data_IF_992728400489
#
_entry.id   IF_992728400489
#
_cell.length_a   1.000
_cell.length_b   1.000
_cell.length_c   1.000
_cell.angle_alpha   90.00
_cell.angle_beta   90.00
_cell.angle_gamma   90.00
#
_symmetry.space_group_name_H-M   'P 1'
#
loop_
_entity.id
_entity.type
_entity.pdbx_description
1 polymer ?
#
# COMPACT_ATOMS: atom_id res chain seq x y z
N UNK A 1 -15.36 2.85 -7.77
CA UNK A 1 -15.70 4.47 -6.51
C UNK A 1 -15.57 5.16 -7.17
N UNK A 2 -16.63 6.53 -7.10
CA UNK A 2 -16.15 7.95 -7.50
C UNK A 2 -15.15 8.62 -6.30
N UNK A 3 -13.93 9.42 -7.02
CA UNK A 3 -13.47 10.16 -5.78
C UNK A 3 -14.21 10.66 -4.87
N UNK A 4 -14.91 11.45 -4.71
CA UNK A 4 -16.30 11.98 -4.15
C UNK A 4 -16.95 10.89 -2.95
N UNK A 5 -17.00 9.60 -3.59
CA UNK A 5 -17.66 8.90 -2.73
C UNK A 5 -16.70 8.43 -1.81
N UNK A 6 -15.40 8.37 -2.23
CA UNK A 6 -14.16 7.94 -1.36
C UNK A 6 -13.57 8.95 -0.04
N UNK A 7 -14.28 10.22 -0.50
CA UNK A 7 -13.67 11.28 0.18
C UNK A 7 -14.84 12.03 1.68
N UNK A 8 -15.82 11.43 1.05
CA UNK A 8 -17.23 11.12 2.02
C UNK A 8 -16.71 10.11 2.80
N UNK A 9 -16.86 9.10 2.46
CA UNK A 9 -16.77 7.56 3.47
C UNK A 9 -15.20 7.94 4.25
N UNK A 10 -14.41 8.29 3.68
CA UNK A 10 -12.92 8.51 4.67
C UNK A 10 -13.29 9.69 5.41
N UNK A 11 -14.05 11.00 5.21
CA UNK A 11 -14.40 11.91 6.32
C UNK A 11 -15.73 10.72 7.62
N UNK A 12 -16.47 10.54 6.93
CA UNK A 12 -17.51 10.18 7.92
C UNK A 12 -16.76 9.20 9.13
N UNK A 13 -15.59 8.33 8.53
CA UNK A 13 -14.95 7.77 9.68
C UNK A 13 -13.82 8.71 10.54
N UNK A 14 -13.55 9.88 9.92
CA UNK A 14 -12.64 10.47 10.88
C UNK A 14 -11.29 10.03 9.90
N UNK A 15 -11.07 10.15 8.96
CA UNK A 15 -9.59 10.24 8.13
C UNK A 15 -9.24 11.09 8.13
N UNK A 16 -7.85 11.26 8.21
CA UNK A 16 -7.17 12.71 8.33
C UNK A 16 -6.39 12.81 6.72
N UNK A 17 -5.76 11.62 5.88
CA UNK A 17 -5.70 11.58 4.79
C UNK A 17 -6.41 10.54 4.08
N UNK A 18 -5.96 9.92 2.62
CA UNK A 18 -6.21 8.89 1.96
C UNK A 18 -4.92 9.21 0.92
N UNK A 19 -4.63 7.74 0.50
CA UNK A 19 -3.57 7.49 -0.90
C UNK A 19 -4.19 6.81 -1.82
N UNK A 20 -4.55 7.41 -2.87
CA UNK A 20 -4.77 7.30 -4.18
C UNK A 20 -3.67 6.14 -4.97
N UNK A 21 -4.53 4.89 -5.09
CA UNK A 21 -3.10 4.07 -5.37
C UNK A 21 -3.62 3.52 -6.47
N UNK A 22 -4.23 4.22 -7.56
CA UNK A 22 -4.59 3.48 -8.72
C UNK A 22 -3.51 2.62 -10.05
N UNK A 23 -4.56 1.57 -10.88
CA UNK A 23 -3.52 0.46 -11.34
C UNK A 23 -2.96 1.30 -12.71
N UNK A 24 -1.22 1.70 -12.35
CA UNK A 24 -0.57 2.14 -13.05
C UNK A 24 -1.08 3.79 -13.54
N UNK A 25 -1.53 4.62 -13.18
CA UNK A 25 -2.27 5.67 -12.91
C UNK A 25 -1.77 6.58 -11.95
N UNK A 26 -0.57 7.19 -11.69
CA UNK A 26 -0.65 8.49 -11.42
C UNK A 26 -1.30 9.57 -11.31
N UNK A 27 -2.19 10.14 -10.49
CA UNK A 27 -2.87 11.31 -10.51
C UNK A 27 -1.79 12.58 -10.41
N UNK A 28 -2.31 13.29 -11.38
CA UNK A 28 -1.42 14.97 -11.08
C UNK A 28 -1.96 15.61 -9.57
N UNK A 29 -0.70 16.63 -9.43
CA UNK A 29 -0.89 17.01 -8.14
C UNK A 29 -1.96 17.99 -8.28
N UNK A 30 -2.62 18.85 -9.53
CA UNK A 30 -3.87 19.61 -9.44
C UNK A 30 -4.55 18.81 -9.04
N UNK A 31 -4.95 17.52 -9.62
CA UNK A 31 -6.55 16.45 -9.21
C UNK A 31 -6.21 16.20 -7.80
N UNK A 32 -5.23 15.88 -6.97
CA UNK A 32 -4.95 15.53 -5.53
C UNK A 32 -5.60 16.30 -5.10
N UNK A 33 -4.56 17.72 -5.11
CA UNK A 33 -4.99 19.09 -4.54
C UNK A 33 -6.45 19.66 -4.66
N UNK A 34 -7.01 19.62 -5.82
CA UNK A 34 -8.37 20.07 -5.76
C UNK A 34 -9.57 19.14 -5.20
N UNK A 35 -9.25 17.88 -5.30
CA UNK A 35 -10.24 16.50 -4.02
C UNK A 35 -9.49 17.21 -2.55
N UNK A 36 -8.16 17.53 -2.13
CA UNK A 36 -7.76 17.79 -0.88
C UNK A 36 -8.35 19.04 -0.41
N UNK A 37 -8.49 20.15 -1.13
CA UNK A 37 -9.09 21.47 -1.10
C UNK A 37 -10.86 21.33 -0.58
N UNK A 38 -11.38 20.92 -1.86
CA UNK A 38 -12.61 20.39 -1.38
C UNK A 38 -13.37 19.99 -0.06
N UNK A 39 -12.22 19.15 0.28
CA UNK A 39 -12.61 17.69 1.23
C UNK A 39 -12.48 18.38 2.71
N UNK A 40 -11.32 18.88 2.82
CA UNK A 40 -10.24 19.44 3.77
C UNK A 40 -9.86 18.59 4.47
N UNK A 41 -9.37 17.18 3.49
CA UNK A 41 -8.04 16.36 4.61
C UNK A 41 -7.34 16.00 3.13
N UNK A 42 -6.43 15.40 3.56
CA UNK A 42 -4.64 15.09 2.60
C UNK A 42 -5.25 14.37 1.40
N UNK A 43 -4.68 14.12 0.20
CA UNK A 43 -4.71 13.26 -0.74
C UNK A 43 -3.08 13.16 -1.06
N UNK A 44 -2.81 12.02 -0.99
CA UNK A 44 -1.81 11.78 -1.49
C UNK A 44 -2.07 11.10 -2.47
N UNK A 45 -0.32 11.58 -3.27
CA UNK A 45 -0.69 10.14 -4.89
C UNK A 45 0.19 9.47 -4.62
N UNK A 46 -0.45 8.24 -5.34
CA UNK A 46 0.35 6.70 -5.00
C UNK A 46 -0.15 6.13 -6.29
N UNK A 47 0.39 4.86 -7.02
CA UNK A 47 -0.01 4.07 -7.92
C UNK A 47 0.32 2.62 -7.07
N UNK A 48 -0.42 1.67 -7.93
CA UNK A 48 -0.22 0.05 -7.60
C UNK A 48 0.08 -0.40 -9.23
N UNK A 49 1.42 -0.88 -9.34
CA UNK A 49 2.39 -1.51 -10.51
C UNK A 49 2.17 -3.32 -10.33
N UNK A 50 1.27 -3.96 -11.00
CA UNK A 50 1.28 -4.97 -11.27
C UNK A 50 2.82 -5.31 -12.08
N UNK A 51 3.63 -6.13 -11.51
CA UNK A 51 4.83 -6.80 -11.83
C UNK A 51 4.92 -7.99 -11.68
N UNK A 52 6.25 -8.41 -12.61
CA UNK A 52 5.92 -10.10 -12.56
C UNK A 52 6.17 -10.77 -11.01
N UNK A 53 6.49 -10.28 -10.48
CA UNK A 53 6.27 -11.04 -8.79
C UNK A 53 5.03 -10.45 -7.92
N UNK A 54 4.34 -9.90 -8.97
CA UNK A 54 2.88 -9.42 -8.20
C UNK A 54 2.92 -7.87 -8.03
N UNK A 55 1.85 -7.37 -7.22
CA UNK A 55 1.35 -6.04 -7.22
C UNK A 55 2.22 -5.11 -6.40
N UNK A 56 3.00 -3.77 -6.33
CA UNK A 56 3.62 -2.80 -6.08
C UNK A 56 2.91 -1.80 -5.66
N UNK A 57 2.38 -1.16 -4.55
CA UNK A 57 2.13 0.04 -4.47
C UNK A 57 3.80 0.98 -4.40
N UNK A 58 3.77 2.24 -5.04
CA UNK A 58 4.51 2.59 -4.97
C UNK A 58 4.09 4.26 -4.42
N UNK A 59 4.92 4.88 -3.88
CA UNK A 59 4.72 6.20 -2.91
C UNK A 59 6.44 7.06 -3.87
N UNK A 60 5.94 8.19 -4.16
CA UNK A 60 6.90 8.86 -4.31
C UNK A 60 7.37 9.08 -5.84
N UNK A 61 6.82 8.89 -6.74
CA UNK A 61 7.29 8.90 -8.31
C UNK A 61 6.14 9.53 -8.63
N UNK A 62 6.97 10.10 -10.26
CA UNK A 62 6.06 10.99 -11.18
C UNK A 62 4.73 10.36 -12.15
N UNK A 63 5.55 9.30 -12.33
CA UNK A 63 4.94 8.37 -13.41
C UNK A 63 5.09 7.24 -13.21
N UNK A 64 4.01 6.23 -13.50
CA UNK A 64 4.26 5.02 -13.71
C UNK A 64 4.92 4.46 -15.07
N UNK A 65 5.58 3.78 -14.57
CA UNK A 65 6.51 3.01 -16.05
C UNK A 65 5.79 2.11 -16.66
N UNK A 66 6.43 2.07 -17.83
CA UNK A 66 5.13 1.39 -19.38
C UNK A 66 5.76 -0.01 -18.99
N UNK A 67 4.44 -0.34 -19.32
CA UNK A 67 5.07 -2.26 -20.01
C UNK A 67 5.16 -2.86 -18.40
N UNK A 68 5.55 -4.13 -19.25
CA UNK A 68 5.53 -5.35 -17.68
C UNK A 68 7.15 -4.87 -17.09
N UNK A 69 6.73 -4.93 -16.36
CA UNK A 69 8.21 -4.63 -15.51
C UNK A 69 8.53 -5.50 -14.32
N UNK A 70 10.14 -5.75 -14.03
CA UNK A 70 9.86 -6.89 -12.57
C UNK A 70 10.08 -5.91 -11.45
N UNK A 71 10.28 -6.34 -10.25
CA UNK A 71 10.27 -6.31 -8.92
C UNK A 71 11.72 -5.15 -8.84
N UNK A 72 12.93 -5.66 -9.51
CA UNK A 72 14.26 -5.27 -9.40
C UNK A 72 14.20 -3.83 -10.33
N UNK A 73 13.55 -3.57 -11.38
CA UNK A 73 13.34 -2.95 -12.25
C UNK A 73 13.10 -1.63 -11.71
N UNK A 74 11.41 -1.97 -11.35
CA UNK A 74 10.62 -1.36 -10.52
C UNK A 74 10.97 -0.35 -8.78
N UNK A 75 11.96 -1.33 -8.27
CA UNK A 75 12.95 -0.58 -7.30
C UNK A 75 13.88 0.35 -7.54
N UNK A 76 14.48 -0.11 -8.66
CA UNK A 76 15.49 1.23 -9.86
C UNK A 76 15.00 2.53 -9.89
N UNK A 77 13.90 2.31 -10.61
CA UNK A 77 13.35 3.53 -10.33
C UNK A 77 12.98 4.68 -9.60
N UNK A 78 12.07 3.62 -8.32
CA UNK A 78 11.92 4.20 -7.73
C UNK A 78 12.99 4.92 -6.71
N UNK A 79 14.03 4.37 -6.42
CA UNK A 79 15.52 4.40 -5.69
C UNK A 79 15.60 5.77 -6.46
N UNK A 80 15.37 5.88 -7.37
CA UNK A 80 16.22 6.99 -8.11
C UNK A 80 15.31 8.05 -8.14
N UNK A 81 13.90 8.09 -7.42
CA UNK A 81 13.43 9.30 -7.19
C UNK A 81 13.05 9.57 -5.82
N UNK A 82 13.76 8.62 -4.99
CA UNK A 82 13.67 8.64 -2.86
C UNK A 82 12.36 7.99 -2.95
N UNK A 83 11.47 7.40 -3.47
CA UNK A 83 10.08 6.91 -3.70
C UNK A 83 10.24 5.50 -2.60
N UNK A 84 8.77 4.97 -2.38
CA UNK A 84 8.53 3.70 -1.80
C UNK A 84 8.14 2.75 -2.67
N UNK A 85 8.86 1.65 -2.58
CA UNK A 85 7.42 0.61 -2.47
C UNK A 85 7.31 -0.53 -1.36
N UNK A 86 6.35 -0.88 -1.63
CA UNK A 86 4.93 -1.75 -0.62
C UNK A 86 4.78 -2.89 -1.03
N UNK A 87 5.14 -4.33 -1.11
CA UNK A 87 4.54 -5.30 -1.61
C UNK A 87 3.05 -5.25 -1.48
N UNK A 88 1.99 -5.01 -2.29
CA UNK A 88 0.41 -5.07 -2.26
C UNK A 88 -0.20 -6.21 -1.73
N UNK A 89 -0.77 -6.56 -0.44
CA UNK A 89 -1.61 -8.06 -0.33
C UNK A 89 -0.91 -9.40 -0.53
N UNK A 90 0.42 -9.48 -0.57
CA UNK A 90 1.26 -10.13 -1.10
C UNK A 90 0.85 -11.74 -0.85
N UNK A 91 -0.06 -12.03 -0.14
CA UNK A 91 -0.40 -13.44 -0.14
C UNK A 91 -2.06 -13.58 -0.45
N UNK A 92 -2.68 -12.34 -0.96
CA UNK A 92 -3.78 -12.42 -1.47
C UNK A 92 -4.24 -13.74 -2.44
N UNK A 93 -5.86 -14.78 -1.79
CA UNK A 93 -6.09 -15.75 -2.67
C UNK A 93 -4.94 -17.16 -2.76
N UNK A 94 -3.71 -17.04 -1.75
CA UNK A 94 -2.61 -18.13 -1.48
C UNK A 94 -3.50 -19.32 -1.20
N UNK A 95 -5.01 -18.92 0.13
CA UNK A 95 -5.06 -19.92 0.73
C UNK A 95 -6.49 -20.43 0.07
N UNK A 96 -6.74 -19.53 -0.48
CA UNK A 96 -8.30 -20.24 -1.76
C UNK A 96 -8.28 -21.10 -2.82
N UNK A 97 -6.94 -20.63 -2.72
CA UNK A 97 -6.68 -22.22 -4.80
C UNK A 97 -6.41 -23.13 -4.25
N UNK A 98 -6.44 -24.33 -2.50
CA UNK A 98 -6.40 -25.62 -2.60
C UNK A 98 -4.71 -25.76 -1.84
N UNK A 99 -4.04 -24.75 -1.82
CA UNK A 99 -2.69 -24.49 -1.48
C UNK A 99 -2.49 -24.99 0.18
N UNK A 100 -4.30 -24.39 0.72
CA UNK A 100 -4.04 -24.84 2.45
C UNK A 100 -3.30 -26.62 2.68
N UNK A 101 -3.04 -27.42 1.68
CA UNK A 101 -2.28 -28.48 2.05
C UNK A 101 -0.55 -28.39 1.96
N UNK A 102 -0.52 -26.97 0.97
CA UNK A 102 1.01 -26.80 1.19
C UNK A 102 1.51 -26.03 2.30
N UNK A 103 1.71 -26.40 3.62
CA UNK A 103 1.72 -25.84 4.62
C UNK A 103 2.80 -24.38 4.50
N UNK A 104 2.77 -23.62 3.69
CA UNK A 104 3.51 -22.87 3.24
C UNK A 104 4.04 -21.71 4.88
N UNK A 105 5.12 -22.14 5.14
CA UNK A 105 5.73 -21.81 6.79
C UNK A 105 6.39 -20.36 5.97
N UNK A 106 6.76 -19.52 7.22
CA UNK A 106 7.34 -18.41 7.03
C UNK A 106 8.65 -18.18 6.15
N UNK A 107 9.21 -19.09 6.82
CA UNK A 107 10.79 -19.30 6.04
C UNK A 107 10.51 -19.21 4.62
N UNK A 108 9.39 -20.20 4.24
CA UNK A 108 9.65 -20.75 2.90
C UNK A 108 8.72 -19.54 1.92
N UNK A 109 7.33 -18.66 3.15
CA UNK A 109 7.37 -17.94 2.40
C UNK A 109 8.28 -16.41 2.29
N UNK A 110 9.04 -16.11 3.09
CA UNK A 110 9.78 -15.12 3.02
C UNK A 110 11.48 -15.30 1.90
N UNK A 111 11.19 -16.50 1.53
CA UNK A 111 12.01 -16.81 -0.06
C UNK A 111 11.79 -15.89 -1.77
N UNK A 112 10.42 -15.48 -1.42
CA UNK A 112 9.95 -15.02 -2.67
C UNK A 112 10.63 -13.98 -2.77
N UNK A 113 11.60 -14.16 -3.94
CA UNK A 113 12.50 -13.15 -4.46
C UNK A 113 11.88 -11.54 -4.68
N UNK A 114 10.60 -11.39 -4.86
CA UNK A 114 10.28 -9.88 -5.21
C UNK A 114 10.45 -9.49 -3.62
N UNK A 115 10.23 -9.85 -2.55
CA UNK A 115 10.56 -9.13 -1.30
C UNK A 115 11.76 -8.27 -0.60
N UNK A 116 13.10 -9.50 -1.53
CA UNK A 116 14.18 -8.39 -1.40
C UNK A 116 14.81 -7.16 -2.26
N UNK A 117 13.05 -6.85 -3.17
CA UNK A 117 13.02 -5.58 -4.12
C UNK A 117 12.16 -4.64 -3.76
N UNK A 118 11.39 -5.07 -2.41
CA UNK A 118 10.73 -4.07 -1.74
C UNK A 118 10.68 -2.88 -0.13
N UNK A 119 10.40 -2.21 -0.17
CA UNK A 119 11.39 -1.31 1.34
C UNK A 119 9.99 -1.78 2.21
N UNK A 120 8.73 -2.21 1.68
CA UNK A 120 7.80 -2.45 2.89
C UNK A 120 6.83 -3.82 2.30
N UNK A 121 5.57 -4.33 3.07
CA UNK A 121 4.91 -4.82 3.09
C UNK A 121 3.48 -4.16 3.57
N UNK A 122 2.23 -5.00 2.70
CA UNK A 122 1.12 -4.61 3.53
C UNK A 122 0.66 -6.05 3.89
N UNK A 123 0.64 -5.31 5.53
CA UNK A 123 0.27 -6.51 6.21
C UNK A 123 -1.14 -6.30 7.46
N UNK A 124 -1.71 -5.36 7.03
CA UNK A 124 -3.22 -5.21 6.92
C UNK A 124 -3.71 -4.55 5.92
N UNK A 125 -4.37 -5.36 5.12
CA UNK A 125 -5.00 -4.88 3.64
C UNK A 125 -6.36 -5.03 4.01
N UNK A 126 -7.71 -4.55 3.62
CA UNK A 126 -8.88 -4.46 3.76
C UNK A 126 -9.96 -5.19 2.76
N UNK A 127 -8.73 -6.56 1.85
CA UNK A 127 -9.68 -7.14 0.61
C UNK A 127 -9.43 -8.67 0.90
N UNK A 128 -8.35 -8.97 1.94
CA UNK A 128 -8.07 -10.07 1.98
C UNK A 128 -7.97 -10.75 3.57
N UNK A 129 -8.14 -12.28 3.50
CA UNK A 129 -8.28 -12.87 4.84
C UNK A 129 -7.48 -12.37 6.18
N UNK A 130 -7.92 -12.48 7.52
CA UNK A 130 -6.81 -12.21 8.42
C UNK A 130 -5.76 -13.07 8.73
N UNK A 131 -5.51 -14.36 8.28
CA UNK A 131 -4.74 -15.65 7.86
C UNK A 131 -3.69 -14.95 7.28
N UNK A 132 -4.14 -14.19 6.02
CA UNK A 132 -3.31 -13.39 4.55
C UNK A 132 -2.70 -12.98 5.26
N UNK A 133 -3.33 -11.84 5.75
CA UNK A 133 -2.77 -10.78 6.37
C UNK A 133 -1.86 -11.04 8.10
N UNK A 134 -2.10 -11.80 8.18
CA UNK A 134 -1.09 -12.70 9.71
C UNK A 134 0.38 -13.49 9.01
N UNK A 135 0.32 -13.71 7.68
CA UNK A 135 1.52 -14.48 7.43
C UNK A 135 2.46 -13.20 6.38
N UNK A 136 1.80 -12.41 6.03
CA UNK A 136 2.50 -11.34 5.87
C UNK A 136 3.03 -10.33 6.67
N UNK A 137 2.41 -10.13 8.16
CA UNK A 137 3.11 -9.56 9.05
C UNK A 137 4.30 -10.22 9.09
N UNK A 138 4.11 -11.69 9.64
CA UNK A 138 5.29 -12.98 10.34
C UNK A 138 6.37 -12.64 9.44
N UNK A 139 6.09 -12.65 7.73
CA UNK A 139 7.21 -12.83 6.81
C UNK A 139 7.48 -10.95 6.85
N UNK A 140 6.89 -9.95 6.96
CA UNK A 140 7.78 -8.77 7.11
C UNK A 140 8.43 -8.77 8.19
N UNK A 141 7.71 -9.20 9.17
CA UNK A 141 8.46 -9.12 10.60
C UNK A 141 10.70 -10.06 10.78
N UNK A 142 9.90 -11.36 9.80
CA UNK A 142 11.14 -11.92 9.25
C UNK A 142 12.03 -11.36 8.66
N UNK A 143 12.10 -10.41 7.51
CA UNK A 143 12.79 -9.69 6.53
C UNK A 143 12.82 -8.04 7.13
N UNK A 144 12.74 -7.44 8.50
CA UNK A 144 12.54 -6.16 8.69
C UNK A 144 12.48 -5.21 7.82
N UNK A 145 10.93 -5.79 6.99
CA UNK A 145 10.28 -4.64 5.94
C UNK A 145 9.65 -4.06 6.80
N UNK A 146 9.34 -2.68 6.41
CA UNK A 146 8.54 -1.45 6.55
C UNK A 146 6.77 -2.26 6.62
N UNK A 147 5.74 -2.00 7.63
CA UNK A 147 4.72 -2.86 7.78
C UNK A 147 3.77 -1.55 7.86
N UNK A 148 2.79 -1.84 6.42
CA UNK A 148 1.37 -0.64 6.30
C UNK A 148 0.51 -1.52 5.98
N UNK A 149 -0.71 -0.36 6.16
CA UNK A 149 -1.91 -1.40 6.26
C UNK A 149 -2.93 -0.02 4.87
N UNK A 150 -3.76 -0.50 4.44
CA UNK A 150 -4.61 0.34 3.51
C UNK A 150 -5.50 -0.94 3.27
N UNK A 151 -6.65 -0.35 2.81
CA UNK A 151 -7.95 -0.94 2.68
C UNK A 151 -8.80 -1.40 1.31
N UNK A 152 -7.69 -1.07 0.84
CA UNK A 152 -7.66 -1.28 -1.03
C UNK A 152 -9.15 -1.37 -1.67
N UNK A 153 -9.83 -0.31 -1.14
CA UNK A 153 -11.15 -0.12 -0.88
C UNK A 153 -11.50 0.60 -2.77
N UNK A 154 -12.63 -0.44 -3.16
CA UNK A 154 -13.69 -0.45 -4.16
C UNK A 154 -14.84 0.01 -4.01
N UNK A 155 -15.08 0.17 -3.19
CA UNK A 155 -16.66 0.37 -2.38
C UNK A 155 -16.13 1.22 -1.20
N UNK A 156 -17.33 2.34 -1.10
CA UNK A 156 -17.39 3.24 0.17
C UNK A 156 -17.17 2.79 1.47
N UNK A 157 -18.03 1.66 1.49
CA UNK A 157 -17.90 0.60 3.11
C UNK A 157 -16.73 -0.18 3.72
N UNK A 158 -15.71 0.03 2.11
CA UNK A 158 -14.67 -0.68 2.75
C UNK A 158 -13.23 0.59 3.01
N UNK A 159 -13.43 1.72 3.09
CA UNK A 159 -12.64 3.04 3.08
C UNK A 159 -12.33 2.79 4.72
N UNK A 160 -11.39 3.03 4.98
CA UNK A 160 -10.70 2.85 6.43
C UNK A 160 -10.61 1.43 7.12
N UNK A 161 -11.37 0.38 6.83
CA UNK A 161 -10.90 -1.04 6.58
C UNK A 161 -9.64 -1.58 7.60
N UNK A 162 -8.65 -0.93 6.97
CA UNK A 162 -7.19 -1.00 7.40
C UNK A 162 -6.66 0.58 7.34
N UNK A 163 -6.04 0.85 7.73
CA UNK A 163 -4.95 2.43 7.97
C UNK A 163 -3.75 2.61 8.61
N UNK A 164 -2.72 2.83 8.33
CA UNK A 164 -1.22 3.25 8.46
C UNK A 164 -1.91 4.50 9.37
N UNK A 165 -1.81 4.38 10.43
CA UNK A 165 -1.60 5.33 11.94
C UNK A 165 -0.33 6.38 12.20
N UNK A 166 -0.02 7.23 11.41
CA UNK A 166 0.88 8.08 11.70
C UNK A 166 1.25 8.88 12.93
N UNK A 167 1.98 8.68 13.69
CA UNK A 167 2.63 10.05 14.76
C UNK A 167 2.60 10.98 14.16
N UNK A 168 3.47 11.30 13.05
CA UNK A 168 3.58 12.87 12.63
C UNK A 168 2.81 13.01 11.78
N UNK A 169 2.43 14.54 11.75
CA UNK A 169 1.33 15.29 10.55
C UNK A 169 2.28 14.94 9.43
N UNK A 170 1.66 14.70 8.18
CA UNK A 170 2.06 15.12 7.06
C UNK A 170 1.20 15.74 5.64
N UNK A 171 2.35 16.13 4.84
CA UNK A 171 1.47 17.01 3.98
C UNK A 171 1.99 16.81 2.89
N UNK A 172 2.92 16.23 2.04
CA UNK A 172 2.98 15.46 0.77
C UNK A 172 3.47 14.17 0.47
N UNK A 173 3.66 13.74 -0.45
CA UNK A 173 4.24 12.83 -0.88
C UNK A 173 6.17 12.40 -0.05
N UNK A 174 6.43 13.37 0.18
CA UNK A 174 7.64 13.40 0.51
C UNK A 174 8.02 13.11 1.85
N UNK A 175 6.84 13.87 2.73
CA UNK A 175 6.74 13.86 3.89
C UNK A 175 6.10 12.34 4.57
N UNK A 176 4.99 11.88 3.41
CA UNK A 176 4.56 10.44 3.94
C UNK A 176 5.77 9.95 3.87
N UNK A 177 6.21 9.46 2.62
CA UNK A 177 7.80 8.13 2.23
C UNK A 177 8.65 8.61 3.55
N UNK A 178 9.25 9.74 3.88
CA UNK A 178 9.99 10.33 5.09
C UNK A 178 9.43 9.16 6.04
N UNK A 179 8.17 9.65 6.69
CA UNK A 179 7.50 8.85 8.03
C UNK A 179 7.58 7.58 7.70
N UNK A 180 6.83 7.12 6.70
CA UNK A 180 7.22 5.32 6.64
C UNK A 180 8.15 5.07 6.43
N UNK A 181 9.50 5.43 6.22
CA UNK A 181 11.00 4.91 6.41
C UNK A 181 11.37 5.37 7.95
N UNK A 182 10.68 6.06 8.55
CA UNK A 182 11.43 6.22 10.10
C UNK A 182 10.55 5.16 11.01
N UNK A 183 9.20 4.66 10.49
CA UNK A 183 8.39 3.63 11.06
C UNK A 183 8.27 4.08 12.04
N UNK A 184 7.59 5.37 12.65
CA UNK A 184 7.20 5.95 13.77
C UNK A 184 5.56 5.72 13.14
N UNK A 185 4.53 4.65 13.53
CA UNK A 185 3.03 4.84 13.27
C UNK A 185 3.00 3.40 13.61
N UNK A 186 1.26 2.73 13.84
CA UNK A 186 1.01 2.12 13.91
C UNK A 186 0.18 1.46 12.70
N UNK A 187 -0.02 0.34 12.87
CA UNK A 187 -1.48 -0.37 11.51
C UNK A 187 -2.41 -0.79 12.00
N UNK A 188 -3.44 -0.48 11.49
CA UNK A 188 -4.91 -0.85 12.39
C UNK A 188 -5.68 -1.78 12.03
N UNK A 189 -6.46 -2.41 11.93
CA UNK A 189 -7.88 -2.58 11.24
C UNK A 189 -8.78 -2.15 12.63
N UNK A 190 -9.41 -1.24 11.39
CA UNK A 190 -10.63 -0.31 12.22
C UNK A 190 -12.08 -0.91 11.57
N UNK A 191 -13.05 -1.11 13.24
CA UNK A 191 -13.98 -1.62 13.02
C UNK A 191 -15.75 -1.47 12.16
#
# INVERSE_FOLDING_TARGET
MSPDQLMTAAIQIGLDAVCITEHHVVWTEEEADALSQKYGIVVFRGVEITTTGGDVLVYGIEKAPEGMITPAQLRNIVDSQNGLCVAAHPFRGFLLFGFGRLQLDVESAADNPTFAHVHGMEVCNGMVTDEENNMAKSVADALGLIKVGGSDAHIARAVGTCVTDLVDQVHDEKELVAALRRGKFTVQKMK
#
